data_IF_151369747544
#
_entry.id   IF_151369747544
#
_cell.length_a   1.000
_cell.length_b   1.000
_cell.length_c   1.000
_cell.angle_alpha   90.00
_cell.angle_beta   90.00
_cell.angle_gamma   90.00
#
_symmetry.space_group_name_H-M   'P 1'
#
loop_
_entity.id
_entity.type
_entity.pdbx_description
1 polymer ?
#
# COMPACT_ATOMS: atom_id res chain seq x y z
N UNK A 1 -32.76 -4.89 19.20
CA UNK A 1 -31.90 -6.15 18.38
C UNK A 1 -31.03 -5.36 17.91
N UNK A 2 -29.70 -6.19 18.42
CA UNK A 2 -28.66 -5.84 18.18
C UNK A 2 -27.84 -6.41 17.03
N UNK A 3 -27.57 -5.27 15.75
CA UNK A 3 -26.90 -6.46 14.75
C UNK A 3 -25.45 -6.29 15.48
N UNK A 4 -25.11 -7.55 15.36
CA UNK A 4 -23.26 -8.32 15.73
C UNK A 4 -23.25 -7.73 14.32
N UNK A 5 -22.16 -6.41 14.29
CA UNK A 5 -21.05 -6.70 12.66
C UNK A 5 -20.14 -7.33 12.94
N UNK A 6 -20.35 -8.49 12.47
CA UNK A 6 -19.25 -9.52 12.09
C UNK A 6 -18.67 -8.40 11.32
N UNK A 7 -16.99 -8.12 11.80
CA UNK A 7 -15.67 -7.90 10.99
C UNK A 7 -15.29 -8.93 10.77
N UNK A 8 -16.14 -9.68 9.61
CA UNK A 8 -15.24 -10.53 8.79
C UNK A 8 -13.86 -10.70 8.33
N UNK A 9 -12.78 -9.26 8.75
CA UNK A 9 -11.68 -9.10 8.09
C UNK A 9 -10.35 -9.98 8.21
N UNK A 10 -11.20 -10.11 6.34
CA UNK A 10 -10.47 -11.04 5.96
C UNK A 10 -8.84 -10.17 5.57
N UNK A 11 -7.88 -10.63 5.82
CA UNK A 11 -6.64 -10.11 6.09
C UNK A 11 -6.62 -9.54 4.39
N UNK A 12 -6.58 -8.23 4.43
CA UNK A 12 -5.95 -7.67 2.76
C UNK A 12 -5.00 -7.99 1.83
N UNK A 13 -5.76 -8.69 0.49
CA UNK A 13 -4.90 -9.15 -0.40
C UNK A 13 -3.67 -8.25 -0.45
N UNK A 14 -3.01 -8.87 -1.63
CA UNK A 14 -1.88 -8.22 -2.65
C UNK A 14 -2.73 -6.93 -3.27
N UNK A 15 -3.68 -7.30 -3.87
CA UNK A 15 -4.25 -6.58 -4.89
C UNK A 15 -5.49 -5.17 -3.93
N UNK A 16 -5.58 -5.42 -2.80
CA UNK A 16 -6.09 -4.23 -1.82
C UNK A 16 -4.70 -3.09 -1.04
N UNK A 17 -4.04 -4.10 -0.60
CA UNK A 17 -2.85 -3.13 -0.27
C UNK A 17 -1.97 -2.44 -1.83
N UNK A 18 -1.94 -2.72 -2.92
CA UNK A 18 -1.41 -1.86 -4.05
C UNK A 18 -2.55 -0.83 -4.43
N UNK A 19 -3.39 -0.99 -4.59
CA UNK A 19 -4.51 -0.24 -4.95
C UNK A 19 -4.49 0.42 -3.84
N UNK A 20 -4.35 0.65 -2.34
CA UNK A 20 -4.03 1.49 -1.43
C UNK A 20 -2.67 2.64 -1.83
N UNK A 21 -1.75 1.96 -1.58
CA UNK A 21 -0.69 2.34 -1.80
C UNK A 21 -0.56 3.55 -3.30
N UNK A 22 -1.10 3.03 -3.82
CA UNK A 22 -1.42 3.70 -5.27
C UNK A 22 -1.94 4.71 -5.97
N UNK A 23 -3.35 4.69 -4.89
CA UNK A 23 -4.12 5.71 -4.30
C UNK A 23 -3.91 6.78 -3.49
N UNK A 24 -2.85 6.63 -2.46
CA UNK A 24 -2.04 7.39 -1.68
C UNK A 24 -0.36 8.29 -2.30
N UNK A 25 -0.27 7.49 -3.21
CA UNK A 25 0.78 8.04 -4.03
C UNK A 25 0.42 8.98 -5.42
N UNK A 26 -1.03 8.50 -5.54
CA UNK A 26 -1.32 9.56 -6.43
C UNK A 26 -2.02 10.96 -5.59
N UNK A 27 -2.76 10.89 -4.83
CA UNK A 27 -3.58 11.89 -3.64
C UNK A 27 -2.18 13.25 -3.22
N UNK A 28 -0.98 12.49 -3.01
CA UNK A 28 0.72 13.08 -2.74
C UNK A 28 0.80 13.81 -3.80
N UNK A 29 1.09 13.16 -5.16
CA UNK A 29 1.18 14.02 -6.12
C UNK A 29 0.33 15.59 -6.45
N UNK A 30 -0.78 15.02 -6.20
CA UNK A 30 -1.62 15.56 -6.71
C UNK A 30 -1.62 17.40 -5.65
N UNK A 31 -1.18 16.84 -4.38
CA UNK A 31 -1.60 17.70 -3.62
C UNK A 31 -0.07 18.71 -3.53
N UNK A 32 1.22 17.74 -4.28
CA UNK A 32 2.26 19.06 -4.59
C UNK A 32 1.91 19.93 -5.85
N UNK A 33 0.99 19.05 -6.90
CA UNK A 33 0.67 20.07 -8.00
C UNK A 33 -0.04 21.51 -7.69
N UNK A 34 -0.73 21.14 -6.57
CA UNK A 34 -1.89 22.42 -6.36
C UNK A 34 -0.91 23.39 -5.21
N UNK A 35 -0.11 22.86 -4.94
CA UNK A 35 1.13 24.39 -4.09
C UNK A 35 1.49 24.67 -5.24
N UNK A 36 1.55 25.93 -5.23
CA UNK A 36 2.22 27.17 -5.57
C UNK A 36 3.27 27.13 -4.83
N UNK A 37 4.88 26.18 -5.21
CA UNK A 37 5.59 25.63 -4.94
C UNK A 37 6.87 27.04 -4.43
N UNK A 38 6.79 28.44 -4.51
CA UNK A 38 7.29 29.47 -4.61
C UNK A 38 7.89 29.60 -2.59
N UNK A 39 7.41 28.67 -1.87
CA UNK A 39 7.94 29.49 -0.23
C UNK A 39 7.45 27.89 0.54
N UNK A 40 7.12 27.19 0.09
CA UNK A 40 7.04 25.79 0.97
C UNK A 40 7.45 24.61 0.84
N UNK A 41 8.93 24.75 0.39
CA UNK A 41 9.99 23.42 0.46
C UNK A 41 9.92 22.24 1.29
N UNK A 42 9.52 22.38 3.00
CA UNK A 42 9.36 21.98 3.51
C UNK A 42 8.13 21.00 3.94
N UNK A 43 7.08 21.75 3.02
CA UNK A 43 5.80 20.87 2.86
C UNK A 43 5.69 19.60 1.73
N UNK A 44 6.58 20.03 0.64
CA UNK A 44 7.28 19.04 -0.51
C UNK A 44 7.21 18.23 0.12
N UNK A 45 8.45 17.88 1.16
CA UNK A 45 9.67 17.09 1.43
C UNK A 45 8.76 16.31 2.10
N UNK A 46 7.68 16.38 3.03
CA UNK A 46 7.01 15.71 3.87
C UNK A 46 5.77 15.36 2.66
N UNK A 47 5.22 15.44 1.53
CA UNK A 47 4.48 14.67 0.90
C UNK A 47 5.17 13.69 0.10
N UNK A 48 6.51 14.43 -0.23
CA UNK A 48 7.82 12.86 -0.73
C UNK A 48 7.97 12.07 0.02
N UNK A 49 8.38 12.45 1.37
CA UNK A 49 8.66 11.16 2.47
C UNK A 49 7.25 10.34 2.43
N UNK A 50 6.00 11.15 2.30
CA UNK A 50 4.58 9.81 2.42
C UNK A 50 4.83 9.21 0.96
N UNK A 51 5.07 9.53 0.13
CA UNK A 51 5.28 8.58 -1.31
C UNK A 51 6.32 7.97 -1.31
N UNK A 52 7.28 8.07 -0.58
CA UNK A 52 8.43 7.14 -0.34
C UNK A 52 7.70 5.52 0.36
N UNK A 53 7.12 6.37 1.87
CA UNK A 53 6.84 5.21 2.42
C UNK A 53 5.96 4.33 1.63
N UNK A 54 4.92 4.89 0.91
CA UNK A 54 3.68 4.00 -0.11
C UNK A 54 4.57 2.61 -0.81
N UNK A 55 5.51 3.99 -1.50
CA UNK A 55 6.55 2.71 -2.29
C UNK A 55 6.95 1.56 -1.68
N UNK A 56 7.66 1.86 -0.26
CA UNK A 56 7.80 1.04 0.29
C UNK A 56 6.93 -0.11 0.74
N UNK A 57 5.95 0.51 1.09
CA UNK A 57 4.92 -0.31 1.31
C UNK A 57 4.36 -1.79 0.18
N UNK A 58 4.35 -0.99 -0.88
CA UNK A 58 4.42 -1.75 -2.24
C UNK A 58 5.34 -2.80 -2.71
N UNK A 59 6.59 -2.90 -2.47
CA UNK A 59 7.76 -3.50 -1.94
C UNK A 59 7.60 -4.63 -1.39
N UNK A 60 7.10 -4.23 -0.28
CA UNK A 60 6.61 -5.46 1.17
C UNK A 60 5.57 -5.95 0.52
N UNK A 61 4.65 -5.70 0.38
CA UNK A 61 3.08 -6.32 -0.37
C UNK A 61 3.41 -7.33 -1.53
N UNK A 62 4.55 -6.76 -2.64
CA UNK A 62 5.25 -7.71 -3.28
C UNK A 62 5.98 -8.83 -2.59
N UNK A 63 6.96 -8.61 -2.07
CA UNK A 63 7.72 -9.60 -1.52
C UNK A 63 6.72 -10.69 -0.81
N UNK A 64 5.98 -10.24 0.07
CA UNK A 64 5.23 -11.28 0.85
C UNK A 64 4.34 -12.03 -0.37
N UNK A 65 3.83 -11.36 -1.22
CA UNK A 65 3.18 -12.57 -2.14
C UNK A 65 4.08 -13.47 -2.59
N UNK A 66 5.39 -13.32 -3.26
CA UNK A 66 6.01 -14.02 -3.51
C UNK A 66 6.86 -15.20 -2.63
N UNK A 67 6.99 -14.50 -1.03
CA UNK A 67 6.83 -16.06 -0.16
C UNK A 67 6.03 -16.48 -0.19
N UNK A 68 4.48 -16.15 -0.09
CA UNK A 68 3.23 -16.75 -0.22
C UNK A 68 3.09 -17.92 -1.09
N UNK A 69 3.64 -17.61 -2.35
CA UNK A 69 3.72 -18.41 -4.06
C UNK A 69 4.59 -19.43 -3.48
N UNK A 70 6.23 -19.05 -3.27
CA UNK A 70 7.42 -20.23 -2.56
C UNK A 70 6.80 -21.11 -1.65
N UNK A 71 6.15 -20.73 -0.71
CA UNK A 71 5.47 -21.53 0.06
C UNK A 71 4.63 -22.76 -0.20
N UNK A 72 3.13 -22.19 -1.20
CA UNK A 72 2.54 -22.78 -1.71
C UNK A 72 3.22 -23.98 -2.64
N UNK A 73 3.97 -23.52 -3.60
CA UNK A 73 4.80 -24.64 -4.02
C UNK A 73 5.83 -25.68 -3.65
N UNK A 74 6.18 -25.62 -1.84
CA UNK A 74 6.86 -25.99 -1.62
C UNK A 74 5.81 -27.26 -0.81
N UNK A 75 4.96 -27.32 -0.48
CA UNK A 75 3.76 -28.04 0.38
C UNK A 75 3.34 -28.48 -1.00
N UNK A 76 3.64 -28.79 -2.18
CA UNK A 76 3.07 -29.68 -3.45
C UNK A 76 3.84 -31.05 -2.96
N UNK A 77 3.21 -32.17 -3.03
CA UNK A 77 3.64 -33.45 -2.67
C UNK A 77 4.05 -33.97 -4.01
N UNK A 78 5.00 -34.13 -4.49
CA UNK A 78 5.67 -34.76 -5.77
C UNK A 78 4.97 -36.23 -5.97
N UNK A 79 4.25 -35.91 -7.13
CA UNK A 79 3.44 -37.35 -7.53
C UNK A 79 4.37 -38.09 -8.49
#
# INVERSE_FOLDING_TARGET
MEQKITLNSKSPTFSDMFTQYISDIALEVEAIKLRNLKNDSESIDEHLARINIALLGIMEAKLSLAEKVLQSQSDKPST
#
